data_IF_116153119212
#
_entry.id   IF_116153119212
#
_cell.length_a   1.000
_cell.length_b   1.000
_cell.length_c   1.000
_cell.angle_alpha   90.00
_cell.angle_beta   90.00
_cell.angle_gamma   90.00
#
_symmetry.space_group_name_H-M   'P 1'
#
loop_
_entity.id
_entity.type
_entity.pdbx_description
1 polymer ?
#
# COMPACT_ATOMS: atom_id res chain seq x y z
N UNK A 1 -32.03 13.40 -0.14
CA UNK A 1 -31.09 12.13 -1.06
C UNK A 1 -31.30 12.85 -2.32
N UNK A 2 -32.47 12.31 -2.89
CA UNK A 2 -33.09 12.13 -4.00
C UNK A 2 -32.56 13.08 -5.08
N UNK A 3 -32.90 14.77 -4.64
CA UNK A 3 -32.46 15.80 -5.24
C UNK A 3 -30.80 15.93 -5.48
N UNK A 4 -30.17 15.44 -4.73
CA UNK A 4 -28.76 15.03 -4.71
C UNK A 4 -28.40 14.21 -5.48
N UNK A 5 -28.89 13.10 -6.08
CA UNK A 5 -28.39 12.40 -7.01
C UNK A 5 -29.21 12.36 -8.26
N UNK A 6 -30.46 13.54 -8.35
CA UNK A 6 -30.39 13.82 -9.60
C UNK A 6 -29.39 15.08 -9.82
N UNK A 7 -29.31 15.34 -9.11
CA UNK A 7 -28.15 16.74 -9.38
C UNK A 7 -26.68 16.31 -9.63
N UNK A 8 -25.90 15.01 -9.74
CA UNK A 8 -25.38 14.54 -9.88
C UNK A 8 -25.48 14.02 -10.96
N UNK A 9 -26.80 13.38 -11.86
CA UNK A 9 -26.95 12.52 -12.87
C UNK A 9 -27.32 14.03 -13.53
N UNK A 10 -27.58 14.91 -13.47
CA UNK A 10 -27.93 15.76 -14.10
C UNK A 10 -26.24 16.49 -14.80
N UNK A 11 -25.66 16.91 -13.62
CA UNK A 11 -24.07 17.53 -14.02
C UNK A 11 -23.27 15.90 -14.87
N UNK A 12 -23.69 14.97 -14.48
CA UNK A 12 -23.10 13.82 -15.38
C UNK A 12 -23.32 13.76 -16.93
N UNK A 13 -24.75 14.29 -17.20
CA UNK A 13 -25.39 14.33 -18.38
C UNK A 13 -25.06 15.32 -19.34
N UNK A 14 -24.86 16.46 -18.75
CA UNK A 14 -24.74 18.00 -19.53
C UNK A 14 -23.33 17.42 -20.10
N UNK A 15 -21.71 16.95 -19.32
CA UNK A 15 -20.58 16.46 -19.56
C UNK A 15 -20.65 15.39 -20.78
N UNK A 16 -21.79 14.70 -20.88
CA UNK A 16 -21.69 13.32 -21.50
C UNK A 16 -21.02 12.56 -21.09
N UNK A 17 -20.51 11.50 -22.07
CA UNK A 17 -20.57 10.12 -21.95
C UNK A 17 -18.54 10.24 -21.78
N UNK A 18 -17.45 11.75 -21.48
CA UNK A 18 -16.37 11.99 -21.59
C UNK A 18 -16.47 12.07 -19.98
N UNK A 19 -17.36 12.86 -18.96
CA UNK A 19 -16.86 12.36 -17.49
C UNK A 19 -17.09 11.34 -16.86
N UNK A 20 -18.32 10.48 -17.22
CA UNK A 20 -17.84 8.99 -17.20
C UNK A 20 -16.20 8.61 -16.96
N UNK A 21 -16.10 8.55 -18.14
CA UNK A 21 -14.64 8.30 -18.48
C UNK A 21 -13.49 8.97 -17.50
N UNK A 22 -13.40 9.99 -17.27
CA UNK A 22 -12.53 10.79 -16.65
C UNK A 22 -13.02 10.30 -14.84
N UNK A 23 -14.10 10.20 -14.97
CA UNK A 23 -13.80 9.45 -13.26
C UNK A 23 -13.65 8.58 -13.11
N UNK A 24 -14.16 6.92 -13.86
CA UNK A 24 -13.74 5.90 -13.70
C UNK A 24 -12.39 5.70 -13.68
N UNK A 25 -11.52 6.76 -14.78
CA UNK A 25 -10.27 6.90 -14.76
C UNK A 25 -9.49 7.30 -13.67
N UNK A 26 -9.85 8.24 -12.72
CA UNK A 26 -9.70 8.87 -11.65
C UNK A 26 -9.85 7.63 -10.22
N UNK A 27 -10.70 6.93 -10.55
CA UNK A 27 -11.08 5.91 -9.63
C UNK A 27 -10.21 4.44 -10.09
N UNK A 28 -9.87 4.30 -11.04
CA UNK A 28 -8.58 3.79 -11.79
C UNK A 28 -7.25 4.28 -10.60
N UNK A 29 -6.82 5.73 -10.97
CA UNK A 29 -5.50 6.05 -10.38
C UNK A 29 -5.60 5.63 -8.96
N UNK A 30 -6.59 6.05 -8.07
CA UNK A 30 -6.54 6.16 -7.01
C UNK A 30 -6.21 4.89 -6.53
N UNK A 31 -6.99 3.55 -6.97
CA UNK A 31 -6.95 2.19 -6.56
C UNK A 31 -5.17 1.40 -6.96
N UNK A 32 -4.72 2.30 -8.08
CA UNK A 32 -3.03 2.14 -8.35
C UNK A 32 -2.26 2.75 -6.86
N UNK A 33 -2.62 3.87 -6.27
CA UNK A 33 -2.35 5.11 -5.52
C UNK A 33 -2.26 3.88 -4.22
N UNK A 34 -3.67 3.23 -3.90
CA UNK A 34 -3.40 2.34 -2.72
C UNK A 34 -2.92 0.95 -2.88
N UNK A 35 -2.99 0.81 -3.92
CA UNK A 35 -2.48 -0.59 -4.28
C UNK A 35 -0.33 -0.62 -3.82
N UNK A 36 -0.02 0.65 -3.97
CA UNK A 36 1.62 1.37 -3.75
C UNK A 36 1.79 1.66 -2.32
N UNK A 37 0.62 2.25 -1.92
CA UNK A 37 0.45 2.42 -0.17
C UNK A 37 0.31 1.54 0.49
N UNK A 38 0.00 0.34 0.24
CA UNK A 38 -0.74 -0.74 0.93
C UNK A 38 0.67 -1.73 0.12
N UNK A 39 1.24 -1.67 -0.80
CA UNK A 39 2.73 -2.44 -0.64
C UNK A 39 3.59 -1.70 0.08
N UNK A 40 4.05 -0.38 0.29
CA UNK A 40 4.76 0.74 1.19
C UNK A 40 4.54 0.09 2.83
N UNK A 41 3.33 0.05 2.99
CA UNK A 41 3.21 -0.42 4.25
C UNK A 41 3.41 -1.87 4.86
N UNK A 42 2.62 -2.90 4.17
CA UNK A 42 3.03 -4.11 4.56
C UNK A 42 4.06 -4.03 4.10
N UNK A 43 5.14 -4.25 3.24
CA UNK A 43 5.92 -5.32 2.70
C UNK A 43 7.36 -5.02 3.46
N UNK A 44 7.33 -3.57 3.38
CA UNK A 44 8.64 -2.64 4.35
C UNK A 44 8.25 -2.86 5.79
N UNK A 45 7.25 -3.58 6.51
CA UNK A 45 6.95 -3.70 7.51
C UNK A 45 7.42 -5.00 8.12
N UNK A 46 6.55 -6.33 7.10
CA UNK A 46 6.49 -7.23 7.17
C UNK A 46 8.42 -7.96 6.88
N UNK A 47 9.04 -7.45 6.26
CA UNK A 47 10.38 -7.26 5.98
C UNK A 47 11.10 -7.69 7.83
N UNK A 48 11.03 -6.23 8.17
CA UNK A 48 11.50 -6.14 9.39
C UNK A 48 10.69 -6.84 10.62
N UNK A 49 9.62 -7.14 10.57
CA UNK A 49 9.07 -8.00 11.53
C UNK A 49 9.78 -9.34 11.14
N UNK A 50 10.25 -10.10 10.02
CA UNK A 50 10.30 -11.15 10.11
C UNK A 50 12.07 -11.42 10.31
N UNK A 51 12.68 -10.45 9.78
CA UNK A 51 14.22 -10.34 10.13
C UNK A 51 14.30 -9.91 11.79
N UNK A 52 13.31 -9.68 12.42
CA UNK A 52 13.01 -9.37 13.77
C UNK A 52 12.91 -10.79 15.07
N UNK A 53 12.00 -11.35 14.35
CA UNK A 53 11.16 -13.08 14.63
C UNK A 53 12.26 -13.96 14.34
N UNK A 54 13.36 -14.11 12.83
CA UNK A 54 14.50 -15.18 12.63
C UNK A 54 15.42 -14.36 13.65
N UNK A 55 15.68 -13.22 14.48
CA UNK A 55 16.79 -12.76 15.30
C UNK A 55 16.57 -13.48 16.52
N UNK A 56 15.41 -12.86 17.26
CA UNK A 56 14.92 -13.24 18.63
C UNK A 56 14.50 -15.19 18.28
N UNK A 57 14.29 -15.73 17.93
CA UNK A 57 14.37 -17.28 17.39
C UNK A 57 15.54 -17.84 17.44
N UNK A 58 16.92 -17.19 17.27
CA UNK A 58 18.24 -17.54 17.66
C UNK A 58 18.33 -18.19 19.06
N UNK A 59 19.31 -19.12 19.74
CA UNK A 59 19.45 -19.31 21.13
C UNK A 59 21.13 -19.10 21.24
N UNK A 60 21.78 -18.72 20.12
CA UNK A 60 23.08 -18.48 20.11
C UNK A 60 23.31 -16.57 19.56
N UNK A 61 23.36 -15.43 20.21
CA UNK A 61 23.16 -14.46 20.16
C UNK A 61 24.21 -13.74 20.72
N UNK A 62 25.43 -13.87 21.10
CA UNK A 62 26.68 -13.40 21.42
C UNK A 62 28.10 -13.51 20.63
N UNK A 63 28.03 -15.40 19.77
CA UNK A 63 29.15 -15.09 19.20
C UNK A 63 29.71 -14.26 18.31
N UNK A 64 30.72 -14.47 17.53
CA UNK A 64 30.96 -13.39 16.77
C UNK A 64 30.32 -13.91 15.25
N UNK A 65 30.21 -15.12 14.66
CA UNK A 65 29.32 -15.21 14.05
C UNK A 65 28.00 -14.93 13.91
N UNK A 66 27.06 -14.77 15.17
CA UNK A 66 25.48 -14.14 15.12
C UNK A 66 25.75 -12.74 14.84
N UNK A 67 26.98 -12.03 15.36
CA UNK A 67 27.35 -10.60 15.16
C UNK A 67 27.57 -10.29 13.09
N UNK A 68 28.17 -10.65 12.43
CA UNK A 68 28.14 -10.92 11.34
C UNK A 68 26.54 -10.77 10.45
N UNK A 69 26.45 -12.18 11.30
CA UNK A 69 24.77 -12.46 10.99
C UNK A 69 23.43 -11.12 10.49
N UNK A 70 23.79 -10.72 11.77
CA UNK A 70 23.49 -9.24 12.36
C UNK A 70 23.49 -8.05 11.38
N UNK A 71 24.73 -7.56 10.90
CA UNK A 71 25.69 -6.66 9.95
C UNK A 71 24.70 -7.11 8.74
N UNK A 72 25.02 -8.03 8.07
CA UNK A 72 24.41 -8.47 6.93
C UNK A 72 22.80 -8.38 6.46
N UNK A 73 22.14 -8.73 7.98
CA UNK A 73 20.69 -7.92 8.03
C UNK A 73 20.40 -7.07 7.38
N UNK A 74 21.20 -6.20 8.30
CA UNK A 74 20.57 -4.33 8.35
C UNK A 74 21.55 -3.68 6.96
N UNK A 75 22.53 -3.99 6.59
CA UNK A 75 22.79 -3.62 4.94
C UNK A 75 22.35 -4.40 3.94
#
# INVERSE_FOLDING_TARGET
MIEFLEAIRDFTETGGQVLLVIGLLIFVMWLLILERAMYLMVWHKQAKKEAIAMWTARADRSSWFAEQVRQKTIS
#
